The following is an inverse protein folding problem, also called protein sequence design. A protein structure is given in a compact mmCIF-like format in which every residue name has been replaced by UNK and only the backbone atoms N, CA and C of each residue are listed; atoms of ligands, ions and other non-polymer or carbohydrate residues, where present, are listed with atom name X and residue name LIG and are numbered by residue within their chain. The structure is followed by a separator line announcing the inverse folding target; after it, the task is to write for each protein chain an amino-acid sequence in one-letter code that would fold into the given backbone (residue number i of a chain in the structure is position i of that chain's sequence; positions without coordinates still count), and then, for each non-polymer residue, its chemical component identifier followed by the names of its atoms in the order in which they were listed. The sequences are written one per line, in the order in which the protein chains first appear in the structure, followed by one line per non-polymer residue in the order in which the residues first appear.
data_IF_795185278425
#
_entry.id   IF_795185278425
#
_cell.length_a   1.000
_cell.length_b   1.000
_cell.length_c   1.000
_cell.angle_alpha   90.00
_cell.angle_beta   90.00
_cell.angle_gamma   90.00
#
_symmetry.space_group_name_H-M   'P 1'
#
loop_
_entity.id
_entity.type
_entity.pdbx_description
1 polymer ?
#
# COMPACT_ATOMS: atom_id res chain seq x y z
N UNK A 1 -11.51 -3.38 12.53
CA UNK A 1 -10.24 -3.62 12.26
C UNK A 1 -9.95 -5.02 11.66
N UNK A 2 -9.47 -5.17 10.28
CA UNK A 2 -8.66 -6.36 10.35
C UNK A 2 -7.38 -6.50 10.30
N UNK A 3 -6.59 -5.90 10.67
CA UNK A 3 -5.45 -5.84 11.49
C UNK A 3 -4.98 -6.38 12.16
N UNK A 4 -4.14 -6.88 12.68
CA UNK A 4 -2.87 -7.31 14.30
C UNK A 4 -1.51 -6.72 14.00
N UNK A 5 -1.01 -5.64 14.53
CA UNK A 5 0.14 -5.58 14.81
C UNK A 5 0.88 -6.68 15.61
N UNK A 6 1.81 -6.79 14.67
CA UNK A 6 3.22 -8.73 15.17
C UNK A 6 3.67 -7.39 16.27
N UNK A 7 4.86 -8.24 16.94
CA UNK A 7 5.42 -8.01 18.56
C UNK A 7 6.67 -7.34 17.49
N UNK A 8 6.72 -7.83 16.66
CA UNK A 8 8.03 -7.96 15.89
C UNK A 8 7.90 -6.43 14.50
N UNK A 9 6.90 -5.63 14.84
CA UNK A 9 6.77 -4.86 13.66
C UNK A 9 5.69 -5.26 12.50
N UNK A 10 5.54 -6.15 12.11
CA UNK A 10 5.03 -7.10 11.37
C UNK A 10 3.49 -6.19 11.04
N UNK A 11 2.45 -6.73 10.06
CA UNK A 11 1.40 -6.54 10.34
C UNK A 11 0.41 -8.28 9.84
N UNK A 12 -0.57 -9.07 10.60
CA UNK A 12 -1.18 -10.09 9.65
C UNK A 12 -2.83 -8.98 9.93
N UNK A 13 -3.03 -9.38 8.37
CA UNK A 13 -4.02 -9.51 7.43
C UNK A 13 -5.07 -10.49 7.85
N UNK A 14 -5.83 -10.51 8.85
CA UNK A 14 -6.90 -11.59 9.37
C UNK A 14 -8.26 -11.76 8.02
N UNK A 15 -8.61 -10.60 7.52
CA UNK A 15 -9.27 -10.78 6.24
C UNK A 15 -9.40 -10.21 5.22
N UNK A 16 -9.57 -10.88 3.79
CA UNK A 16 -8.81 -9.41 2.83
C UNK A 16 -9.51 -8.57 2.73
N UNK A 17 -8.65 -7.71 2.54
CA UNK A 17 -9.09 -6.06 2.23
C UNK A 17 -9.28 -5.80 0.48
N UNK A 18 -10.52 -5.23 0.13
CA UNK A 18 -10.81 -4.66 -1.02
C UNK A 18 -10.76 -3.21 -1.36
N UNK A 19 -9.74 -2.51 -1.61
CA UNK A 19 -9.40 -1.61 -1.80
C UNK A 19 -9.70 -1.00 -3.26
N UNK A 20 -10.60 -0.05 -3.56
CA UNK A 20 -11.15 0.59 -4.73
C UNK A 20 -10.60 1.73 -4.86
N UNK A 21 -9.30 2.12 -5.83
CA UNK A 21 -8.67 3.45 -5.72
C UNK A 21 -9.92 3.84 -6.56
N UNK A 22 -10.31 5.19 -5.83
CA UNK A 22 -11.23 6.20 -6.18
C UNK A 22 -10.48 7.38 -7.90
N UNK A 23 -9.18 7.39 -7.10
CA UNK A 23 -8.34 7.99 -8.70
C UNK A 23 -8.22 7.34 -9.94
N UNK A 24 -8.14 5.99 -10.02
CA UNK A 24 -7.80 4.99 -10.83
C UNK A 24 -8.91 3.98 -11.41
N UNK A 25 -10.01 4.42 -10.62
CA UNK A 25 -11.43 3.66 -10.94
C UNK A 25 -11.08 1.78 -10.68
N UNK A 26 -9.82 1.64 -10.55
CA UNK A 26 -9.63 0.01 -10.42
C UNK A 26 -9.46 -0.41 -8.85
N UNK A 27 -9.92 -1.99 -8.93
CA UNK A 27 -9.31 -2.90 -7.70
C UNK A 27 -7.89 -3.08 -7.23
N UNK A 28 -7.72 -2.94 -5.96
CA UNK A 28 -6.81 -4.19 -5.48
C UNK A 28 -7.01 -4.66 -4.54
N UNK A 29 -7.02 -6.12 -4.33
CA UNK A 29 -7.13 -7.14 -3.50
C UNK A 29 -6.38 -7.41 -2.52
N UNK A 30 -5.76 -7.52 -1.24
CA UNK A 30 -4.93 -7.95 -0.40
C UNK A 30 -5.76 -8.90 0.10
N UNK A 31 -4.89 -9.97 0.34
CA UNK A 31 -5.15 -11.80 0.61
C UNK A 31 -4.77 -11.91 2.38
N UNK A 32 -5.61 -12.28 3.43
CA UNK A 32 -4.92 -12.84 4.29
C UNK A 32 -3.52 -13.16 4.60
N UNK A 33 -2.71 -12.58 5.36
CA UNK A 33 -1.32 -12.75 5.19
C UNK A 33 -0.81 -12.02 6.26
N UNK A 34 0.52 -12.17 6.41
CA UNK A 34 1.85 -11.47 6.77
C UNK A 34 2.26 -10.35 6.06
N UNK A 35 2.29 -8.98 6.56
CA UNK A 35 2.85 -8.18 5.87
C UNK A 35 3.68 -7.23 6.10
N UNK A 36 5.17 -6.54 5.80
CA UNK A 36 5.93 -6.53 6.64
C UNK A 36 5.84 -4.94 6.85
N UNK A 37 5.09 -3.89 5.75
CA UNK A 37 4.51 -2.79 6.50
C UNK A 37 5.52 -1.53 6.59
N UNK A 38 5.31 -0.70 7.32
CA UNK A 38 6.44 0.39 6.87
C UNK A 38 7.83 0.43 7.86
N UNK A 39 8.74 0.09 7.13
CA UNK A 39 10.31 0.20 7.89
C UNK A 39 10.24 1.58 8.23
N UNK A 40 9.97 1.52 9.84
CA UNK A 40 10.04 3.32 10.37
C UNK A 40 8.94 3.95 10.83
N UNK A 41 7.75 2.86 10.22
CA UNK A 41 6.48 3.64 10.76
C UNK A 41 5.09 2.68 11.57
N UNK A 42 5.73 1.39 12.25
CA UNK A 42 5.40 0.71 13.02
C UNK A 42 4.42 0.96 13.83
N UNK A 43 3.97 2.98 14.43
CA UNK A 43 3.63 2.84 15.29
C UNK A 43 1.99 3.29 14.60
N UNK A 44 1.69 2.76 13.45
CA UNK A 44 0.15 2.97 12.96
C UNK A 44 -0.29 1.55 12.14
N UNK A 45 -1.39 1.54 12.56
CA UNK A 45 -2.20 0.58 11.65
C UNK A 45 -3.10 1.58 10.65
N UNK A 46 -2.44 0.56 9.48
CA UNK A 46 -3.08 1.72 8.56
C UNK A 46 -3.54 0.60 7.14
N UNK A 47 -4.04 0.67 6.61
CA UNK A 47 -4.56 -0.43 5.04
C UNK A 47 -3.52 0.25 4.80
N UNK A 48 -2.90 1.25 4.33
CA UNK A 48 -2.30 1.79 3.49
C UNK A 48 -0.70 1.05 3.36
N UNK A 49 -0.29 0.62 4.46
CA UNK A 49 0.90 -0.63 4.44
C UNK A 49 0.71 -1.94 3.99
N UNK A 50 -0.50 -2.76 3.89
CA UNK A 50 -1.00 -3.77 3.78
C UNK A 50 -0.93 -3.66 1.86
N UNK A 51 -2.06 -2.69 1.07
CA UNK A 51 -1.95 -2.58 -0.16
C UNK A 51 -0.70 -2.38 -0.39
N UNK A 52 0.34 -1.76 0.30
CA UNK A 52 1.78 -1.03 -0.36
C UNK A 52 2.50 -2.39 -0.80
N UNK A 53 1.91 -2.97 0.50
CA UNK A 53 3.19 -4.74 0.42
C UNK A 53 2.28 -5.18 -0.55
N UNK A 54 1.15 -5.61 -1.00
CA UNK A 54 0.46 -6.03 -1.97
C UNK A 54 1.29 -5.40 -3.52
N UNK A 55 0.88 -4.03 -3.53
CA UNK A 55 1.60 -3.56 -4.74
C UNK A 55 2.94 -3.98 -5.08
N UNK A 56 3.55 -4.15 -3.93
CA UNK A 56 4.91 -4.58 -4.34
C UNK A 56 5.23 -5.92 -4.39
N UNK A 57 4.37 -6.84 -3.67
CA UNK A 57 4.68 -8.11 -4.07
C UNK A 57 3.71 -8.53 -5.65
N UNK A 58 3.03 -8.05 -6.24
CA UNK A 58 2.02 -8.15 -7.30
C UNK A 58 1.86 -6.62 -7.62
N UNK A 59 2.38 -6.11 -9.03
CA UNK A 59 2.24 -4.93 -8.96
C UNK A 59 0.85 -4.56 -10.13
N UNK A 60 -0.47 -5.48 -9.97
CA UNK A 60 -1.49 -5.55 -11.09
C UNK A 60 -2.65 -5.42 -10.14
N UNK A 61 -3.77 -3.89 -10.71
CA UNK A 61 -4.76 -4.29 -10.53
C UNK A 61 -5.56 -5.40 -10.71
N UNK A 62 -6.98 -5.81 -10.52
CA UNK A 62 -7.60 -6.72 -10.61
C UNK A 62 -7.67 -7.15 -12.06
N UNK A 63 -7.80 -6.54 -12.75
CA UNK A 63 -8.18 -6.40 -14.05
C UNK A 63 -7.11 -6.96 -14.87
N UNK A 64 -5.64 -7.03 -14.30
CA UNK A 64 -4.31 -7.39 -14.92
C UNK A 64 -3.60 -5.97 -15.20
N UNK A 65 -4.25 -4.93 -15.12
CA UNK A 65 -3.45 -3.80 -15.84
C UNK A 65 -2.47 -3.44 -14.62
N UNK A 66 -1.26 -2.96 -15.12
CA UNK A 66 -0.26 -2.58 -14.47
C UNK A 66 0.11 -1.42 -13.78
N UNK A 67 0.46 -1.77 -12.40
CA UNK A 67 0.92 -0.59 -11.47
C UNK A 67 1.95 0.02 -11.36
N UNK A 68 2.26 1.04 -12.12
CA UNK A 68 3.75 1.85 -11.83
C UNK A 68 3.83 2.78 -10.76
N UNK A 69 5.01 2.96 -10.57
CA UNK A 69 5.79 3.34 -9.07
C UNK A 69 5.11 4.22 -8.56
N UNK A 70 4.56 6.08 -9.71
CA UNK A 70 3.43 6.82 -9.35
C UNK A 70 2.55 6.48 -8.73
N UNK A 71 1.57 5.48 -9.48
CA UNK A 71 0.41 5.11 -9.18
C UNK A 71 0.60 4.39 -7.58
N UNK A 72 1.82 3.21 -7.43
CA UNK A 72 2.12 2.66 -6.42
C UNK A 72 2.17 3.78 -4.69
N UNK A 73 2.92 4.50 -5.39
CA UNK A 73 2.98 5.95 -4.60
C UNK A 73 1.53 6.85 -4.06
N UNK A 74 1.02 7.22 -4.71
CA UNK A 74 -0.14 7.86 -4.79
C UNK A 74 -1.26 7.16 -4.58
N UNK A 75 -1.49 5.90 -4.45
CA UNK A 75 -2.41 4.58 -4.27
C UNK A 75 -2.32 4.64 -2.06
N UNK A 76 -0.98 4.40 -2.18
CA UNK A 76 -0.83 4.79 -0.87
C UNK A 76 -0.81 6.50 0.07
N UNK A 77 -0.65 7.45 -0.62
CA UNK A 77 -1.16 8.81 -0.23
C UNK A 77 -2.54 8.26 0.19
N UNK A 78 -3.29 8.59 -1.18
CA UNK A 78 -5.08 8.55 -0.96
C UNK A 78 -5.14 7.38 -0.20
N UNK A 79 -5.04 6.42 0.60
CA UNK A 79 -5.26 5.56 1.45
C UNK A 79 -4.71 6.30 3.02
N UNK A 80 -3.94 6.84 3.19
CA UNK A 80 -3.40 7.65 4.50
C UNK A 80 -4.12 9.32 4.25
N UNK A 81 -4.51 9.39 3.24
CA UNK A 81 -5.20 10.55 3.64
C UNK A 81 -6.89 10.81 3.84
N UNK A 82 -7.33 9.47 3.62
CA UNK A 82 -8.45 8.94 4.00
C UNK A 82 -8.64 8.55 4.84
N UNK A 83 -7.55 7.87 5.32
CA UNK A 83 -7.40 7.58 7.25
C UNK A 83 -7.41 9.27 8.05
N UNK A 84 -7.25 10.08 7.27
CA UNK A 84 -6.83 11.40 7.99
C UNK A 84 -5.23 11.49 8.79
N UNK A 85 -4.20 10.81 8.05
CA UNK A 85 -3.26 11.09 8.78
C UNK A 85 -1.91 11.93 7.30
N UNK A 86 -2.68 12.95 7.07
CA UNK A 86 -2.76 14.15 6.19
C UNK A 86 -0.57 14.74 5.79
N UNK A 87 -0.31 14.56 7.37
CA UNK A 87 1.58 14.74 7.03
C UNK A 87 1.71 13.27 6.45
N UNK A 88 1.93 12.41 7.21
CA UNK A 88 2.16 10.83 6.51
C UNK A 88 1.66 10.85 5.11
N UNK A 89 0.66 11.44 4.31
CA UNK A 89 0.35 11.03 2.99
C UNK A 89 1.37 11.50 2.07
N UNK A 90 2.13 12.68 2.62
CA UNK A 90 3.01 13.36 1.94
C UNK A 90 4.37 12.63 1.75
N UNK A 91 4.76 12.47 2.91
CA UNK A 91 5.79 12.01 3.41
C UNK A 91 6.38 10.74 2.94
N UNK A 92 5.29 10.15 3.31
CA UNK A 92 5.30 8.32 2.64
C UNK A 92 5.07 8.07 1.30
N UNK A 93 4.41 9.07 0.59
CA UNK A 93 4.22 9.18 -0.96
C UNK A 93 5.66 9.01 -1.38
N UNK A 94 6.32 10.23 -0.70
CA UNK A 94 7.54 10.43 -1.85
C UNK A 94 8.80 9.33 -1.47
N UNK A 95 8.75 8.66 -0.40
CA UNK A 95 9.49 7.83 0.15
C UNK A 95 9.10 6.30 -0.44
N UNK A 96 8.06 5.96 -0.67
CA UNK A 96 7.44 4.76 -1.15
C UNK A 96 8.11 5.22 -3.26
N UNK A 97 7.71 6.35 -3.66
CA UNK A 97 7.99 6.67 -4.81
C UNK A 97 9.70 6.44 -5.15
N UNK A 98 10.14 6.83 -4.57
CA UNK A 98 11.90 6.81 -4.77
C UNK A 98 12.60 5.42 -3.67
N UNK A 99 11.67 5.18 -2.64
CA UNK A 99 12.79 3.81 -1.57
C UNK A 99 11.81 2.39 -1.96
N UNK A 100 10.32 2.22 -2.47
CA UNK A 100 9.41 1.93 -2.50
C UNK A 100 9.09 1.33 -3.71
N UNK A 101 8.66 -0.67 -3.34
CA UNK A 101 8.00 -1.53 -4.52
C UNK A 101 8.94 -1.04 -5.92
N UNK A 102 10.09 -1.86 -5.64
CA UNK A 102 10.54 -2.24 -6.73
C UNK A 102 10.10 -2.62 -8.22
N UNK A 103 9.47 -3.87 -7.95
CA UNK A 103 8.53 -4.31 -9.09
C UNK A 103 7.58 -3.73 -9.66
N UNK A 104 7.04 -2.57 -9.14
CA UNK A 104 6.01 -1.65 -9.95
C UNK A 104 6.84 -0.54 -10.62
N UNK A 105 7.97 -0.42 -10.50
CA UNK A 105 9.34 0.23 -11.63
C UNK A 105 9.50 -0.21 -12.55
N UNK A 106 9.44 -1.94 -12.49
CA UNK A 106 9.69 -2.85 -13.80
C UNK A 106 8.75 -2.45 -14.55
N UNK A 107 7.12 -2.60 -14.14
CA UNK A 107 6.18 -1.50 -15.08
C UNK A 107 6.59 -0.42 -15.95
N UNK A 108 6.53 0.60 -14.93
CA UNK A 108 7.25 2.01 -15.31
C UNK A 108 7.38 2.69 -13.69
N UNK A 109 7.84 3.96 -14.33
CA UNK A 109 8.37 5.36 -13.70
C UNK A 109 7.16 6.19 -13.18
N UNK A 110 6.09 6.06 -14.76
CA UNK A 110 4.75 6.75 -14.42
C UNK A 110 4.07 5.76 -15.29
#
# INVERSE_FOLDING_TARGET
MNLILLSNGDYRLINPITYRSPRYGKTIIAKPGIYDGATGASDILSESWVIHDQICRDPFFTDNTEITAWMASTILSDILKEEGRWFRCYTWRWATFFFGCKKARENSWY
#
